data_IF_233645473982
#
_entry.id   IF_233645473982
#
_cell.length_a   1.000
_cell.length_b   1.000
_cell.length_c   1.000
_cell.angle_alpha   90.00
_cell.angle_beta   90.00
_cell.angle_gamma   90.00
#
_symmetry.space_group_name_H-M   'P 1'
#
loop_
_entity.id
_entity.type
_entity.pdbx_description
1 polymer ?
#
# COMPACT_ATOMS: atom_id res chain seq x y z
N UNK A 1 -83.20 126.93 -44.03
CA UNK A 1 -81.76 125.20 -44.15
C UNK A 1 -81.24 126.26 -43.19
N UNK A 2 -80.29 127.80 -42.95
CA UNK A 2 -79.70 128.18 -42.43
C UNK A 2 -79.81 127.81 -40.76
N UNK A 3 -81.14 128.18 -40.08
CA UNK A 3 -82.13 128.09 -38.77
C UNK A 3 -81.60 126.66 -38.05
N UNK A 4 -81.75 125.48 -38.83
CA UNK A 4 -81.86 123.87 -38.96
C UNK A 4 -80.64 124.28 -38.32
N UNK A 5 -79.24 124.32 -38.90
CA UNK A 5 -77.77 123.72 -38.66
C UNK A 5 -77.76 124.80 -37.51
N UNK A 6 -78.12 125.78 -36.81
CA UNK A 6 -77.58 126.51 -35.77
C UNK A 6 -78.47 125.66 -34.29
N UNK A 7 -79.41 125.68 -34.22
CA UNK A 7 -80.07 124.47 -33.31
C UNK A 7 -79.25 122.96 -33.25
N UNK A 8 -78.59 122.58 -34.30
CA UNK A 8 -78.30 121.47 -34.36
C UNK A 8 -76.35 121.15 -33.80
N UNK A 9 -75.77 122.74 -34.02
CA UNK A 9 -75.06 122.82 -33.11
C UNK A 9 -74.84 123.15 -31.54
N UNK A 10 -76.17 124.00 -31.49
CA UNK A 10 -76.46 124.38 -30.10
C UNK A 10 -76.09 123.29 -28.89
N UNK A 11 -77.31 121.97 -29.75
CA UNK A 11 -77.44 120.78 -28.86
C UNK A 11 -76.62 119.95 -28.65
N UNK A 12 -75.29 119.83 -29.69
CA UNK A 12 -74.48 119.38 -29.41
C UNK A 12 -73.69 120.25 -28.17
N UNK A 13 -73.05 121.22 -28.37
CA UNK A 13 -72.43 121.87 -27.01
C UNK A 13 -73.28 121.39 -25.52
N UNK A 14 -74.53 121.83 -25.27
CA UNK A 14 -75.20 121.55 -24.52
C UNK A 14 -74.58 120.00 -23.70
N UNK A 15 -75.05 119.00 -24.35
CA UNK A 15 -74.66 117.55 -24.37
C UNK A 15 -73.35 117.26 -23.81
N UNK A 16 -72.35 118.37 -24.32
CA UNK A 16 -70.88 117.80 -24.29
C UNK A 16 -70.66 118.97 -22.80
N UNK A 17 -71.45 119.94 -22.36
CA UNK A 17 -71.25 120.80 -21.21
C UNK A 17 -71.75 119.65 -20.08
N UNK A 18 -72.64 119.20 -20.15
CA UNK A 18 -73.86 118.28 -19.28
C UNK A 18 -72.17 116.77 -18.94
N UNK A 19 -71.62 116.39 -20.14
CA UNK A 19 -70.67 115.60 -19.66
C UNK A 19 -69.57 115.75 -19.00
N UNK A 20 -69.29 117.16 -19.00
CA UNK A 20 -67.82 117.84 -17.95
C UNK A 20 -68.60 117.79 -16.72
N UNK A 21 -69.78 118.10 -16.33
CA UNK A 21 -70.07 118.00 -15.03
C UNK A 21 -70.26 116.89 -14.28
N UNK A 22 -70.42 115.56 -15.00
CA UNK A 22 -70.94 114.69 -14.81
C UNK A 22 -69.31 114.30 -14.57
N UNK A 23 -68.26 114.50 -15.12
CA UNK A 23 -67.04 114.35 -14.92
C UNK A 23 -66.15 115.14 -13.79
N UNK A 24 -67.00 116.28 -13.92
CA UNK A 24 -66.27 116.86 -12.44
C UNK A 24 -66.77 116.37 -11.31
N UNK A 25 -68.16 115.72 -11.30
CA UNK A 25 -69.04 115.61 -9.94
C UNK A 25 -68.17 114.48 -9.46
N UNK A 26 -67.53 113.38 -10.16
CA UNK A 26 -66.85 112.31 -10.05
C UNK A 26 -65.71 112.02 -9.29
N UNK A 27 -65.28 113.30 -8.71
CA UNK A 27 -63.70 113.26 -8.39
C UNK A 27 -63.84 113.58 -6.72
N UNK A 28 -64.94 112.66 -6.19
CA UNK A 28 -64.53 113.04 -4.61
C UNK A 28 -64.77 111.64 -3.99
N UNK A 29 -63.87 110.42 -3.95
CA UNK A 29 -63.49 109.48 -3.03
C UNK A 29 -62.71 109.07 -3.03
N UNK A 30 -61.36 109.85 -2.65
CA UNK A 30 -59.86 109.63 -3.31
C UNK A 30 -58.89 109.87 -1.61
N UNK A 31 -59.81 110.36 -0.54
CA UNK A 31 -58.98 111.17 1.19
C UNK A 31 -58.89 109.63 1.79
N UNK A 32 -59.22 108.60 1.79
CA UNK A 32 -58.96 107.65 3.06
C UNK A 32 -58.00 106.46 3.05
N UNK A 33 -57.05 105.68 1.90
CA UNK A 33 -56.62 105.24 1.62
C UNK A 33 -55.09 105.34 1.91
N UNK A 34 -54.01 106.30 2.01
CA UNK A 34 -53.34 106.91 1.84
C UNK A 34 -51.97 106.32 3.11
N UNK A 35 -52.85 106.27 4.08
CA UNK A 35 -52.14 105.66 5.67
C UNK A 35 -52.30 104.48 5.71
N UNK A 36 -52.50 103.50 5.35
CA UNK A 36 -53.06 101.71 5.63
C UNK A 36 -51.70 101.11 4.83
N UNK A 37 -51.84 102.02 3.53
CA UNK A 37 -51.04 100.94 2.72
C UNK A 37 -49.34 100.97 2.85
N UNK A 38 -48.92 102.54 3.63
CA UNK A 38 -47.33 102.91 3.37
C UNK A 38 -46.93 101.73 5.03
N UNK A 39 -47.78 101.42 6.04
CA UNK A 39 -47.43 100.46 6.89
C UNK A 39 -47.36 99.18 6.22
N UNK A 40 -48.06 98.64 5.50
CA UNK A 40 -47.69 97.23 4.72
C UNK A 40 -46.76 97.14 3.81
N UNK A 41 -46.75 98.44 3.03
CA UNK A 41 -45.28 98.50 1.88
C UNK A 41 -44.22 98.28 2.61
N UNK A 42 -43.80 98.88 3.97
CA UNK A 42 -42.28 98.99 4.80
C UNK A 42 -42.31 97.33 5.24
N UNK A 43 -43.84 96.80 5.75
CA UNK A 43 -43.49 95.42 6.60
C UNK A 43 -43.08 94.18 5.28
N UNK A 44 -43.66 94.35 4.22
CA UNK A 44 -43.52 93.61 2.71
C UNK A 44 -42.13 93.95 2.43
N UNK A 45 -41.36 94.71 2.46
CA UNK A 45 -39.93 95.29 1.88
C UNK A 45 -38.98 94.62 3.00
N UNK A 46 -39.65 94.52 4.46
CA UNK A 46 -38.72 93.70 5.46
C UNK A 46 -38.63 92.35 5.26
N UNK A 47 -39.91 91.38 5.26
CA UNK A 47 -39.94 90.55 4.62
C UNK A 47 -39.67 90.12 3.33
N UNK A 48 -39.66 90.42 2.60
CA UNK A 48 -38.85 90.59 0.87
C UNK A 48 -36.98 90.00 1.07
N UNK A 49 -36.24 91.06 2.05
CA UNK A 49 -35.28 91.17 2.20
C UNK A 49 -34.79 90.36 3.01
N UNK A 50 -35.64 89.95 4.12
CA UNK A 50 -35.26 88.72 5.08
C UNK A 50 -35.36 87.10 4.23
N UNK A 51 -36.39 87.06 3.27
CA UNK A 51 -36.18 86.26 2.33
C UNK A 51 -34.89 85.88 1.50
N UNK A 52 -34.61 87.16 0.78
CA UNK A 52 -33.25 87.28 0.29
C UNK A 52 -32.34 86.48 0.43
N UNK A 53 -32.28 86.97 1.77
CA UNK A 53 -30.96 86.60 2.60
C UNK A 53 -30.77 85.37 3.12
N UNK A 54 -32.05 84.40 3.54
CA UNK A 54 -32.59 83.17 3.63
C UNK A 54 -32.26 82.10 1.72
N UNK A 55 -32.27 82.87 1.17
CA UNK A 55 -32.59 82.25 -0.29
C UNK A 55 -30.62 82.00 -0.59
N UNK A 56 -30.16 83.31 -0.28
CA UNK A 56 -28.43 83.47 -0.48
C UNK A 56 -27.76 82.15 0.41
N UNK A 57 -28.42 82.28 1.93
CA UNK A 57 -28.22 81.17 2.30
C UNK A 57 -28.15 79.64 2.13
N UNK A 58 -29.44 79.49 1.57
CA UNK A 58 -29.82 78.01 0.83
C UNK A 58 -28.88 77.94 -0.24
N UNK A 59 -28.58 78.69 -1.36
CA UNK A 59 -27.41 79.22 -2.26
C UNK A 59 -26.13 78.52 -2.14
N UNK A 60 -25.85 79.18 -0.80
CA UNK A 60 -24.27 78.21 -0.21
C UNK A 60 -24.20 77.35 0.43
N UNK A 61 -25.19 76.78 1.02
CA UNK A 61 -25.80 75.46 1.04
C UNK A 61 -25.77 74.44 0.28
N UNK A 62 -26.52 74.98 -0.81
CA UNK A 62 -26.19 73.84 -2.35
C UNK A 62 -24.99 74.03 -2.67
N UNK A 63 -24.08 75.14 -2.97
CA UNK A 63 -23.20 75.19 -3.38
C UNK A 63 -22.08 74.57 -3.17
N UNK A 64 -21.96 74.13 -1.39
CA UNK A 64 -21.15 73.11 -0.60
C UNK A 64 -21.57 71.93 -1.00
N UNK A 65 -22.84 71.66 -1.30
CA UNK A 65 -23.33 70.53 -1.01
C UNK A 65 -22.65 69.77 -2.22
N UNK A 66 -22.70 70.74 -3.38
CA UNK A 66 -22.45 70.59 -5.27
C UNK A 66 -21.08 69.89 -4.74
N UNK A 67 -20.28 70.74 -4.89
CA UNK A 67 -18.96 71.23 -4.20
C UNK A 67 -18.37 69.28 -3.83
N UNK A 68 -19.26 69.04 -2.30
CA UNK A 68 -19.18 67.83 -1.55
C UNK A 68 -18.99 66.93 -2.79
N UNK A 69 -19.77 66.84 -3.26
CA UNK A 69 -20.79 65.67 -4.72
C UNK A 69 -19.95 65.56 -5.25
N UNK A 70 -19.05 66.62 -6.24
CA UNK A 70 -17.92 66.55 -7.17
C UNK A 70 -16.89 65.33 -6.78
N UNK A 71 -16.26 66.34 -5.40
CA UNK A 71 -15.45 65.37 -4.17
C UNK A 71 -15.96 63.45 -4.64
N UNK A 72 -16.60 63.51 -3.74
CA UNK A 72 -17.05 61.78 -3.69
C UNK A 72 -17.20 61.35 -5.27
N UNK A 73 -17.62 62.30 -5.96
CA UNK A 73 -17.28 61.40 -7.40
C UNK A 73 -16.46 61.36 -8.17
N UNK A 74 -15.44 62.04 -7.62
CA UNK A 74 -13.85 62.01 -8.32
C UNK A 74 -13.30 60.93 -7.15
N UNK A 75 -13.00 60.75 -6.23
CA UNK A 75 -13.04 59.87 -5.26
C UNK A 75 -13.12 58.15 -5.56
N UNK A 76 -15.09 58.05 -6.12
CA UNK A 76 -15.30 56.69 -6.40
C UNK A 76 -15.16 56.59 -7.92
N UNK A 77 -14.49 57.43 -8.93
CA UNK A 77 -14.00 57.07 -9.88
C UNK A 77 -12.12 56.31 -9.64
N UNK A 78 -11.42 57.06 -9.07
CA UNK A 78 -10.40 56.89 -8.76
C UNK A 78 -10.14 54.86 -8.16
N UNK A 79 -11.41 54.71 -7.02
CA UNK A 79 -11.61 53.33 -6.42
C UNK A 79 -12.18 52.25 -7.73
N UNK A 80 -12.73 53.04 -8.30
CA UNK A 80 -13.05 52.24 -9.44
C UNK A 80 -12.08 51.58 -10.12
N UNK A 81 -11.34 52.73 -10.90
CA UNK A 81 -10.44 52.00 -11.52
C UNK A 81 -9.54 51.44 -11.10
N UNK A 82 -9.10 51.78 -10.04
CA UNK A 82 -8.15 51.30 -9.10
C UNK A 82 -8.51 49.61 -8.32
N UNK A 83 -9.43 49.07 -8.35
CA UNK A 83 -10.39 48.15 -8.36
C UNK A 83 -10.33 47.07 -9.62
N UNK A 84 -10.91 47.56 -10.75
CA UNK A 84 -10.20 47.17 -12.08
C UNK A 84 -9.34 46.72 -12.32
N UNK A 85 -8.40 47.45 -12.08
CA UNK A 85 -6.63 47.47 -12.74
C UNK A 85 -6.43 46.19 -11.49
N UNK A 86 -6.58 46.14 -10.25
CA UNK A 86 -7.01 44.91 -9.52
C UNK A 86 -7.78 43.63 -10.04
N UNK A 87 -8.70 43.77 -10.44
CA UNK A 87 -9.19 42.65 -11.07
C UNK A 87 -8.76 42.14 -12.32
N UNK A 88 -8.20 42.93 -13.02
CA UNK A 88 -7.46 42.20 -14.02
C UNK A 88 -6.44 42.00 -14.30
N UNK A 89 -5.47 42.27 -13.07
CA UNK A 89 -4.30 41.57 -12.25
C UNK A 89 -4.54 40.43 -11.75
N UNK A 90 -5.47 40.31 -11.16
CA UNK A 90 -5.99 38.81 -10.02
C UNK A 90 -6.15 37.77 -11.13
N UNK A 91 -7.02 38.58 -12.42
CA UNK A 91 -7.54 37.63 -13.69
C UNK A 91 -6.14 36.97 -14.27
N UNK A 92 -5.16 37.51 -14.50
CA UNK A 92 -4.16 37.15 -15.11
C UNK A 92 -2.76 36.51 -14.61
N UNK A 93 -3.12 36.52 -13.34
CA UNK A 93 -2.26 35.99 -11.96
C UNK A 93 -3.28 34.31 -11.99
N UNK A 94 -4.50 34.32 -11.84
CA UNK A 94 -5.23 33.30 -12.33
C UNK A 94 -5.01 32.09 -13.38
N UNK A 95 -4.38 32.84 -14.29
CA UNK A 95 -4.92 32.83 -15.79
C UNK A 95 -2.89 31.60 -16.28
N UNK A 96 -2.45 32.81 -15.03
CA UNK A 96 -0.72 32.02 -15.18
C UNK A 96 -0.35 31.14 -14.51
N UNK A 97 -1.39 30.98 -13.16
CA UNK A 97 -1.29 29.54 -12.14
C UNK A 97 -1.52 28.40 -12.88
N UNK A 98 -3.05 28.93 -13.52
CA UNK A 98 -3.79 27.41 -14.31
C UNK A 98 -2.69 27.07 -15.34
N UNK A 99 -1.94 27.80 -16.20
CA UNK A 99 -1.01 27.88 -17.41
C UNK A 99 0.18 26.90 -16.54
N UNK A 100 0.59 27.22 -15.23
CA UNK A 100 1.60 26.82 -14.84
C UNK A 100 0.95 25.38 -14.39
N UNK A 101 0.48 24.68 -13.72
CA UNK A 101 -0.27 23.76 -13.16
C UNK A 101 -0.38 22.96 -14.39
N UNK A 102 -0.80 23.16 -15.54
CA UNK A 102 -0.99 22.06 -16.66
C UNK A 102 -0.50 21.99 -17.36
N UNK A 103 1.00 22.64 -17.51
CA UNK A 103 2.28 22.68 -17.69
C UNK A 103 2.68 21.46 -16.60
N UNK A 104 3.25 21.38 -15.44
CA UNK A 104 3.96 20.79 -14.27
C UNK A 104 2.75 19.16 -14.33
N UNK A 105 1.60 19.24 -14.14
CA UNK A 105 0.93 18.28 -14.26
C UNK A 105 0.96 17.52 -15.35
N UNK A 106 1.20 18.05 -16.75
CA UNK A 106 0.91 17.45 -18.31
C UNK A 106 2.72 16.52 -18.26
N UNK A 107 3.87 17.42 -17.25
CA UNK A 107 5.06 17.13 -17.06
C UNK A 107 5.65 15.83 -16.05
N UNK A 108 3.93 15.64 -14.82
CA UNK A 108 4.37 14.98 -14.26
C UNK A 108 3.90 13.47 -14.42
N UNK A 109 2.73 13.60 -15.62
CA UNK A 109 2.05 12.62 -15.86
C UNK A 109 2.78 11.82 -17.24
N UNK A 110 3.61 12.18 -17.61
CA UNK A 110 4.90 12.25 -18.81
C UNK A 110 6.10 11.29 -18.14
N UNK A 111 6.24 11.79 -17.30
CA UNK A 111 7.24 11.37 -16.53
C UNK A 111 6.68 9.58 -15.53
N UNK A 112 5.31 10.22 -14.99
CA UNK A 112 4.70 8.73 -14.77
C UNK A 112 5.05 7.53 -15.71
N UNK A 113 4.20 8.01 -16.73
CA UNK A 113 3.88 7.17 -17.86
C UNK A 113 5.32 7.00 -18.41
N UNK A 114 6.70 7.43 -18.08
CA UNK A 114 7.74 7.00 -18.95
C UNK A 114 8.26 6.26 -17.12
N UNK A 115 8.17 6.47 -16.33
CA UNK A 115 8.06 5.28 -15.01
C UNK A 115 7.62 4.25 -15.29
N UNK A 116 6.20 4.00 -15.85
CA UNK A 116 5.68 2.87 -15.96
C UNK A 116 6.09 2.15 -17.41
N UNK A 117 6.37 2.94 -18.36
CA UNK A 117 6.82 2.21 -19.49
C UNK A 117 8.13 1.68 -19.24
N UNK A 118 9.32 2.28 -18.18
CA UNK A 118 10.38 2.05 -18.41
C UNK A 118 10.60 0.56 -18.16
N UNK A 119 10.98 -0.72 -18.56
CA UNK A 119 11.14 -1.92 -17.69
C UNK A 119 11.82 -1.94 -16.48
N UNK A 120 10.92 -1.97 -15.35
CA UNK A 120 11.19 -2.40 -14.14
C UNK A 120 12.04 -3.51 -14.16
N UNK A 121 13.22 -3.17 -13.71
CA UNK A 121 14.52 -4.11 -13.68
C UNK A 121 13.75 -5.22 -12.66
N UNK A 122 13.01 -6.29 -13.44
CA UNK A 122 12.58 -7.71 -12.67
C UNK A 122 13.91 -8.25 -12.11
N UNK A 123 14.09 -8.21 -11.11
CA UNK A 123 15.31 -8.72 -10.09
C UNK A 123 14.25 -9.83 -10.05
N UNK A 124 14.05 -10.80 -10.55
CA UNK A 124 13.51 -11.91 -10.02
C UNK A 124 14.24 -12.43 -8.83
N UNK A 125 14.42 -11.64 -7.88
CA UNK A 125 14.89 -12.50 -6.65
C UNK A 125 14.42 -13.97 -6.14
N UNK A 126 14.68 -14.88 -6.55
CA UNK A 126 13.60 -15.86 -6.56
C UNK A 126 14.21 -16.07 -5.14
N UNK A 127 12.84 -15.44 -3.48
CA UNK A 127 12.71 -15.86 -2.89
C UNK A 127 12.19 -17.39 -2.87
N UNK A 128 13.56 -18.18 -2.52
CA UNK A 128 13.08 -19.45 -1.88
C UNK A 128 12.25 -19.35 -0.71
N UNK A 129 10.84 -19.22 -0.35
CA UNK A 129 10.18 -19.13 0.78
C UNK A 129 10.40 -21.22 1.51
N UNK A 130 11.31 -20.93 2.44
CA UNK A 130 11.89 -22.32 2.72
C UNK A 130 10.21 -23.40 3.38
N UNK A 131 9.32 -22.04 3.67
CA UNK A 131 7.89 -22.34 4.14
C UNK A 131 7.26 -22.76 3.45
N UNK A 132 7.76 -23.15 1.34
CA UNK A 132 6.21 -24.02 0.32
C UNK A 132 6.04 -25.07 1.34
N UNK A 133 5.22 -25.66 1.27
CA UNK A 133 4.07 -26.95 2.36
C UNK A 133 5.01 -28.18 1.48
N UNK A 134 5.59 -27.95 0.41
CA UNK A 134 6.23 -28.98 -0.50
C UNK A 134 7.83 -28.92 0.10
N UNK A 135 8.78 -27.91 0.35
CA UNK A 135 9.65 -28.43 1.04
C UNK A 135 9.76 -28.84 2.24
N UNK A 136 8.45 -28.39 3.47
CA UNK A 136 7.63 -28.89 4.34
C UNK A 136 8.18 -30.78 4.11
N UNK A 137 7.51 -30.73 3.28
CA UNK A 137 6.85 -32.07 3.05
C UNK A 137 8.30 -33.46 2.80
N UNK A 138 9.24 -32.22 2.34
CA UNK A 138 10.29 -32.75 1.50
C UNK A 138 11.55 -33.08 2.66
N UNK A 139 11.61 -32.15 3.57
CA UNK A 139 12.41 -31.97 4.96
C UNK A 139 11.52 -33.52 5.72
N UNK A 140 10.07 -33.09 6.29
CA UNK A 140 9.32 -34.22 7.39
C UNK A 140 9.81 -35.54 6.28
N UNK A 141 9.39 -35.97 5.31
CA UNK A 141 9.76 -36.75 4.40
C UNK A 141 11.10 -37.79 5.02
N UNK A 142 12.51 -36.54 4.25
CA UNK A 142 13.62 -37.32 4.76
C UNK A 142 13.98 -36.98 6.17
N UNK A 143 13.44 -36.58 7.07
CA UNK A 143 13.64 -37.09 8.67
C UNK A 143 13.21 -38.36 9.07
N UNK A 144 11.94 -38.61 8.07
CA UNK A 144 11.05 -40.11 8.24
C UNK A 144 12.19 -41.01 7.70
N UNK A 145 12.75 -40.69 6.47
CA UNK A 145 13.06 -42.13 5.47
C UNK A 145 14.70 -42.11 6.91
N UNK A 146 15.45 -41.03 6.68
CA UNK A 146 16.12 -41.62 8.40
C UNK A 146 16.17 -42.23 9.50
N UNK A 147 15.13 -41.66 10.41
CA UNK A 147 14.75 -42.22 10.86
C UNK A 147 14.31 -44.09 10.91
N UNK A 148 13.29 -44.45 9.41
CA UNK A 148 13.23 -45.72 8.98
C UNK A 148 14.61 -46.30 8.86
N UNK A 149 15.60 -45.91 7.87
CA UNK A 149 16.89 -46.40 7.82
C UNK A 149 17.71 -46.29 9.19
N UNK A 150 17.58 -45.82 10.42
CA UNK A 150 18.58 -45.91 11.34
C UNK A 150 17.31 -47.37 11.42
N UNK A 151 16.38 -47.24 12.03
CA UNK A 151 15.66 -48.53 13.11
C UNK A 151 15.92 -49.53 11.95
N UNK A 152 15.66 -49.86 10.39
CA UNK A 152 15.62 -50.67 9.23
C UNK A 152 17.33 -51.22 9.81
N UNK A 153 18.49 -51.01 9.84
CA UNK A 153 20.36 -51.16 10.48
C UNK A 153 19.81 -51.49 12.02
N UNK A 154 18.80 -51.11 12.63
CA UNK A 154 19.09 -51.71 14.46
C UNK A 154 18.36 -52.88 14.39
N UNK A 155 17.38 -52.88 13.69
CA UNK A 155 16.61 -54.54 13.90
C UNK A 155 17.48 -55.35 13.27
N UNK A 156 18.00 -55.67 12.25
CA UNK A 156 18.87 -56.26 11.59
C UNK A 156 20.28 -56.84 11.97
N UNK A 157 20.34 -55.63 12.83
CA UNK A 157 22.00 -56.00 13.38
C UNK A 157 21.36 -56.66 14.64
N UNK A 158 20.10 -56.46 15.38
CA UNK A 158 19.90 -57.06 16.17
C UNK A 158 19.32 -58.62 15.99
N UNK A 159 19.08 -58.91 14.94
CA UNK A 159 18.46 -59.84 14.43
C UNK A 159 19.78 -60.85 13.91
N UNK A 160 20.48 -60.07 13.42
CA UNK A 160 21.73 -60.96 12.85
C UNK A 160 22.34 -61.44 14.38
N UNK A 161 22.36 -60.62 15.73
CA UNK A 161 22.95 -60.77 16.50
C UNK A 161 22.41 -62.20 17.25
N UNK A 162 21.14 -62.20 17.40
CA UNK A 162 20.17 -63.34 17.40
C UNK A 162 20.48 -64.92 16.82
N UNK A 163 20.14 -65.04 15.49
CA UNK A 163 21.26 -65.75 14.49
C UNK A 163 22.47 -66.34 15.00
N UNK A 164 23.52 -65.29 15.36
CA UNK A 164 24.68 -66.06 15.55
C UNK A 164 24.84 -66.39 16.80
N UNK A 165 23.88 -66.36 17.80
CA UNK A 165 23.70 -66.75 19.08
C UNK A 165 23.06 -68.15 18.79
N UNK A 166 22.00 -68.30 18.10
CA UNK A 166 21.73 -69.35 17.86
C UNK A 166 22.48 -70.53 17.52
N UNK A 167 22.66 -69.90 16.13
CA UNK A 167 23.92 -71.37 15.40
C UNK A 167 25.01 -71.25 16.14
N UNK A 168 25.32 -70.19 17.31
CA UNK A 168 26.67 -71.24 18.36
C UNK A 168 25.96 -71.86 19.19
N UNK A 169 25.09 -71.61 19.38
CA UNK A 169 24.11 -72.63 20.25
C UNK A 169 24.38 -73.91 20.07
N UNK A 170 23.56 -73.79 18.73
CA UNK A 170 23.62 -75.17 17.71
C UNK A 170 24.71 -76.16 17.82
N UNK A 171 25.73 -74.85 17.11
CA UNK A 171 26.94 -75.99 17.14
C UNK A 171 27.81 -76.40 18.38
N UNK A 172 27.79 -75.64 19.58
CA UNK A 172 28.29 -75.85 20.74
C UNK A 172 27.62 -77.35 21.18
N UNK A 173 26.05 -77.41 20.84
CA UNK A 173 25.27 -78.53 21.68
C UNK A 173 26.14 -80.05 20.39
N UNK A 174 26.37 -79.49 19.43
CA UNK A 174 26.70 -80.67 18.50
C UNK A 174 28.38 -81.30 18.66
N UNK A 175 28.84 -80.21 19.55
CA UNK A 175 30.58 -80.52 20.13
C UNK A 175 30.18 -81.79 21.34
N UNK A 176 28.99 -80.98 21.81
CA UNK A 176 28.62 -81.87 23.58
C UNK A 176 27.78 -83.21 23.25
N UNK A 177 27.81 -83.48 22.13
CA UNK A 177 26.79 -84.61 21.41
C UNK A 177 26.20 -85.57 22.47
N UNK A 178 26.61 -86.30 23.88
CA UNK A 178 26.22 -86.69 24.80
C UNK A 178 24.65 -86.19 25.31
N UNK A 179 23.45 -86.54 25.22
CA UNK A 179 22.35 -85.97 25.48
C UNK A 179 22.78 -85.76 27.25
N UNK A 180 22.92 -86.87 27.84
CA UNK A 180 23.12 -86.71 29.63
C UNK A 180 24.33 -86.20 30.15
N UNK A 181 25.10 -85.21 29.04
CA UNK A 181 26.55 -84.68 29.25
C UNK A 181 25.39 -83.21 30.18
N UNK A 182 26.21 -83.25 31.56
CA UNK A 182 26.15 -82.00 32.29
C UNK A 182 26.52 -80.44 31.72
N UNK A 183 27.37 -80.03 30.87
CA UNK A 183 27.88 -79.38 29.65
C UNK A 183 26.78 -79.19 28.76
N UNK A 184 25.65 -79.31 28.83
CA UNK A 184 24.69 -79.30 28.10
C UNK A 184 23.86 -78.26 28.93
N UNK A 185 23.67 -78.44 30.38
CA UNK A 185 22.76 -77.89 31.41
C UNK A 185 23.58 -76.60 31.75
N UNK A 186 25.54 -76.49 31.01
CA UNK A 186 25.73 -75.54 31.80
C UNK A 186 25.46 -74.39 30.44
N UNK A 187 25.45 -75.22 29.15
CA UNK A 187 25.30 -74.26 27.60
C UNK A 187 23.64 -73.54 27.99
N UNK A 188 22.69 -73.74 28.24
CA UNK A 188 21.53 -73.66 28.66
C UNK A 188 21.74 -72.55 29.96
N UNK A 189 22.02 -72.66 30.59
CA UNK A 189 22.28 -71.48 31.55
C UNK A 189 22.61 -70.66 31.17
N UNK A 190 23.65 -70.65 30.93
CA UNK A 190 24.65 -69.17 30.62
C UNK A 190 24.10 -68.26 28.61
N UNK A 191 23.37 -69.50 28.78
CA UNK A 191 22.92 -68.83 27.17
C UNK A 191 21.29 -68.05 27.37
N UNK A 192 20.78 -68.83 28.33
CA UNK A 192 19.32 -68.45 28.75
C UNK A 192 18.75 -67.53 29.77
N UNK A 193 19.50 -67.76 30.71
CA UNK A 193 18.71 -67.32 31.98
C UNK A 193 19.93 -66.98 32.76
N UNK A 194 20.96 -66.94 32.39
CA UNK A 194 22.57 -65.84 33.20
C UNK A 194 23.50 -65.62 32.32
N UNK A 195 22.85 -64.76 31.45
CA UNK A 195 23.39 -64.49 30.18
C UNK A 195 25.05 -63.49 30.75
N UNK A 196 26.11 -64.40 30.64
CA UNK A 196 27.62 -64.06 30.74
C UNK A 196 28.67 -64.28 29.28
N UNK A 197 29.12 -63.20 28.68
CA UNK A 197 29.34 -62.77 27.48
C UNK A 197 30.46 -63.58 27.84
N UNK A 198 31.25 -63.83 28.57
CA UNK A 198 32.68 -64.11 28.91
C UNK A 198 32.68 -65.88 28.49
N UNK A 199 31.65 -66.16 29.29
CA UNK A 199 31.49 -67.50 29.02
C UNK A 199 30.96 -68.05 27.94
N UNK A 200 30.30 -66.98 27.01
CA UNK A 200 29.56 -67.24 25.56
C UNK A 200 30.69 -67.24 24.81
N UNK A 201 31.97 -66.37 24.72
CA UNK A 201 33.01 -66.28 24.28
C UNK A 201 33.87 -67.43 24.33
N UNK A 202 34.41 -68.29 25.52
CA UNK A 202 34.48 -69.55 25.81
C UNK A 202 34.21 -70.65 24.69
N UNK A 203 33.17 -70.73 24.93
CA UNK A 203 32.29 -71.34 24.13
C UNK A 203 32.85 -71.70 22.76
N UNK A 204 32.56 -70.15 22.12
CA UNK A 204 33.25 -70.13 21.13
C UNK A 204 34.50 -70.27 20.41
N UNK A 205 35.53 -70.25 21.66
CA UNK A 205 36.20 -70.51 21.04
C UNK A 205 36.56 -72.22 21.02
N UNK A 206 36.09 -72.68 22.10
CA UNK A 206 36.13 -73.97 21.97
C UNK A 206 35.43 -74.63 21.06
N UNK A 207 34.37 -74.29 20.56
CA UNK A 207 33.72 -74.68 18.83
C UNK A 207 34.39 -74.67 17.93
N UNK A 208 35.28 -73.44 18.16
CA UNK A 208 35.72 -73.20 17.06
C UNK A 208 37.32 -73.98 16.92
N UNK A 209 37.55 -74.60 18.03
CA UNK A 209 38.87 -75.37 18.15
C UNK A 209 38.59 -77.10 17.83
N UNK A 210 38.16 -77.48 18.22
CA UNK A 210 36.98 -78.31 18.23
C UNK A 210 36.79 -78.24 16.47
N UNK A 211 35.99 -77.74 15.74
CA UNK A 211 35.95 -77.31 14.26
C UNK A 211 36.95 -78.02 13.62
N UNK A 212 37.74 -77.25 13.94
CA UNK A 212 39.25 -76.84 13.73
C UNK A 212 39.78 -78.04 13.75
N UNK A 213 40.02 -78.96 14.71
CA UNK A 213 40.51 -80.11 14.79
C UNK A 213 39.68 -81.19 14.16
N UNK A 214 38.76 -81.22 13.76
CA UNK A 214 37.88 -82.12 12.78
C UNK A 214 38.02 -82.12 11.92
N UNK A 215 38.52 -80.84 11.43
CA UNK A 215 38.55 -80.65 9.72
C UNK A 215 40.08 -81.28 9.62
N UNK A 216 40.82 -80.84 10.44
CA UNK A 216 42.53 -81.54 10.71
C UNK A 216 42.72 -82.64 10.38
N UNK A 217 41.46 -83.50 10.81
CA UNK A 217 41.38 -84.63 11.35
C UNK A 217 40.68 -85.44 10.18
N UNK A 218 40.33 -85.10 9.56
CA UNK A 218 39.61 -85.60 8.23
C UNK A 218 40.54 -85.23 6.94
N UNK A 219 41.13 -84.23 7.15
CA UNK A 219 41.96 -83.75 5.97
C UNK A 219 43.05 -84.69 5.66
N UNK A 220 43.61 -85.21 7.18
CA UNK A 220 44.40 -86.32 7.60
C UNK A 220 44.41 -87.79 6.86
N UNK A 221 42.87 -88.19 7.21
CA UNK A 221 42.49 -89.14 7.00
C UNK A 221 42.39 -89.25 5.53
N UNK A 222 41.55 -88.15 4.61
CA UNK A 222 41.91 -88.03 3.20
C UNK A 222 43.22 -88.31 3.00
N UNK A 223 44.15 -87.58 3.13
CA UNK A 223 45.48 -87.87 2.74
C UNK A 223 46.45 -88.95 3.08
N UNK A 224 45.68 -89.81 4.04
CA UNK A 224 46.10 -90.86 4.65
C UNK A 224 45.68 -91.91 3.39
N UNK A 225 44.52 -91.78 3.08
CA UNK A 225 43.86 -92.75 2.33
C UNK A 225 44.59 -92.01 0.71
N UNK A 226 44.73 -91.02 0.11
CA UNK A 226 45.37 -90.62 -1.38
C UNK A 226 46.86 -91.53 -1.54
N UNK A 227 47.77 -91.39 0.24
CA UNK A 227 48.80 -91.90 -0.14
C UNK A 227 49.21 -93.49 -0.18
N UNK A 228 48.10 -93.99 0.55
CA UNK A 228 47.85 -95.39 0.26
C UNK A 228 47.71 -95.71 -1.08
N UNK A 229 46.77 -95.43 -2.02
CA UNK A 229 46.70 -95.13 -3.13
C UNK A 229 47.52 -95.68 -3.75
N UNK A 230 48.48 -94.15 -3.78
CA UNK A 230 49.83 -94.66 -4.58
C UNK A 230 51.18 -95.10 -3.71
N UNK A 231 50.80 -95.77 -2.97
CA UNK A 231 52.01 -96.81 -2.61
C UNK A 231 51.65 -98.29 -3.24
N UNK A 232 50.11 -98.18 -3.22
CA UNK A 232 49.45 -99.63 -3.52
C UNK A 232 50.05 -99.52 -5.33
N UNK A 233 49.77 -98.40 -6.05
CA UNK A 233 50.18 -98.28 -7.66
C UNK A 233 51.44 -98.74 -7.62
N UNK A 234 52.50 -98.10 -7.17
CA UNK A 234 53.73 -97.90 -7.26
C UNK A 234 54.48 -99.76 -6.59
N UNK A 235 53.87 -99.65 -5.81
CA UNK A 235 54.13 -101.33 -5.58
C UNK A 235 53.61 -102.44 -6.31
N UNK A 236 52.21 -102.10 -7.18
CA UNK A 236 52.18 -103.12 -8.08
C UNK A 236 52.56 -102.88 -8.95
N UNK A 237 53.16 -101.66 -9.76
CA UNK A 237 53.86 -101.57 -11.16
C UNK A 237 55.95 -102.23 -10.71
N UNK A 238 55.99 -101.83 -9.56
CA UNK A 238 57.56 -102.80 -9.15
C UNK A 238 57.46 -104.16 -8.68
N UNK A 239 56.46 -104.81 -8.92
CA UNK A 239 56.19 -105.73 -8.96
C UNK A 239 55.85 -106.79 -10.47
N UNK A 240 55.30 -106.07 -11.17
CA UNK A 240 55.16 -106.35 -12.40
C UNK A 240 56.59 -105.99 -13.54
N UNK A 241 57.39 -105.33 -13.01
CA UNK A 241 58.52 -104.87 -13.44
C UNK A 241 59.12 -106.15 -13.08
N UNK A 242 59.38 -106.36 -11.82
CA UNK A 242 60.08 -107.68 -11.34
C UNK A 242 59.86 -109.00 -12.20
N UNK A 243 58.41 -109.26 -11.66
CA UNK A 243 58.24 -110.17 -12.99
C UNK A 243 58.28 -110.39 -14.37
N UNK A 244 58.56 -108.88 -15.26
CA UNK A 244 59.09 -109.28 -16.25
C UNK A 244 60.30 -109.58 -16.95
N UNK A 245 61.63 -109.19 -15.46
CA UNK A 245 62.81 -109.38 -15.87
C UNK A 245 63.47 -110.67 -15.16
N UNK A 246 62.69 -111.35 -14.43
CA UNK A 246 62.96 -112.55 -14.00
C UNK A 246 62.60 -113.80 -15.28
N UNK A 247 61.86 -113.02 -16.05
CA UNK A 247 61.20 -114.02 -17.09
C UNK A 247 62.43 -114.21 -18.39
N UNK A 248 63.13 -112.89 -18.37
CA UNK A 248 64.61 -113.29 -19.58
C UNK A 248 65.13 -113.97 -18.74
#
# INVERSE_FOLDING_TARGET
MKEELLEAIYGTVERLEQKVDELSASTKNAGAENVLASNDITKLDKSINAMFIKEEEVRDKISKLRDAIIVFADLIKVELGKNEQRSKFLVDAVKQMKQEHTVTSKALQDKLELMNKSPQKKVVTHHFEPTSKNVLLFIGGLALSLVISIWGNLTQWRDYQDWEEADLKYRALKMVLSTDDPNIHYIEKYFSICRDENVINNVRNRVAAYEDSVRHHIEMIQMAAIKDSIANSLFKEANEIKKKINKK
#
